data_IF_188416649581
#
_entry.id   IF_188416649581
#
_cell.length_a   1.000
_cell.length_b   1.000
_cell.length_c   1.000
_cell.angle_alpha   90.00
_cell.angle_beta   90.00
_cell.angle_gamma   90.00
#
_symmetry.space_group_name_H-M   'P 1'
#
loop_
_entity.id
_entity.type
_entity.pdbx_description
1 polymer ?
#
# COMPACT_ATOMS: atom_id res chain seq x y z
N UNK A 1 12.67 5.49 -7.06
CA UNK A 1 13.88 4.32 -7.36
C UNK A 1 13.54 3.79 -8.81
N UNK A 2 12.46 2.87 -8.88
CA UNK A 2 12.01 2.07 -10.16
C UNK A 2 12.83 2.91 -11.40
N UNK A 3 11.87 4.29 -11.66
CA UNK A 3 12.06 4.88 -12.56
C UNK A 3 13.18 5.29 -12.89
N UNK A 4 14.32 5.29 -12.06
CA UNK A 4 15.66 5.45 -11.85
C UNK A 4 16.62 4.57 -12.36
N UNK A 5 16.37 3.36 -12.09
CA UNK A 5 16.57 1.71 -12.48
C UNK A 5 16.20 1.47 -13.93
N UNK A 6 15.28 1.94 -13.99
CA UNK A 6 15.02 1.42 -15.58
C UNK A 6 15.56 2.62 -16.43
N UNK A 7 15.49 3.74 -16.26
CA UNK A 7 16.34 4.15 -16.88
C UNK A 7 18.13 4.14 -16.92
N UNK A 8 18.45 3.60 -15.93
CA UNK A 8 20.03 3.34 -15.89
C UNK A 8 20.37 1.74 -16.74
N UNK A 9 19.02 0.75 -16.91
CA UNK A 9 19.33 -0.11 -17.70
C UNK A 9 18.89 0.05 -19.22
N UNK A 10 17.59 0.84 -19.46
CA UNK A 10 17.41 1.43 -20.59
C UNK A 10 18.77 2.27 -21.16
N UNK A 11 19.92 2.98 -20.53
CA UNK A 11 20.95 3.72 -20.93
C UNK A 11 21.54 2.37 -21.29
N UNK A 12 21.91 1.77 -20.66
CA UNK A 12 22.84 0.65 -20.87
C UNK A 12 22.47 -0.64 -22.23
N UNK A 13 21.52 -0.31 -22.09
CA UNK A 13 20.84 -1.24 -23.14
C UNK A 13 21.14 0.03 -24.57
N UNK A 14 21.05 0.88 -24.46
CA UNK A 14 21.30 2.17 -25.95
C UNK A 14 22.85 2.08 -25.99
N UNK A 15 23.63 1.74 -25.07
CA UNK A 15 25.14 1.99 -25.10
C UNK A 15 25.66 0.17 -25.07
N UNK A 16 24.98 -0.84 -25.37
CA UNK A 16 25.26 -2.17 -25.23
C UNK A 16 26.60 -2.30 -25.69
N UNK A 17 27.35 -3.53 -24.85
CA UNK A 17 29.14 -3.77 -25.45
C UNK A 17 28.01 -4.86 -26.20
N UNK A 18 29.05 -4.70 -27.05
CA UNK A 18 29.36 -6.01 -28.37
C UNK A 18 29.21 -7.32 -28.15
N UNK A 19 29.97 -7.58 -26.49
CA UNK A 19 28.88 -9.28 -26.15
C UNK A 19 27.86 -9.25 -25.85
N UNK A 20 27.09 -10.59 -26.60
CA UNK A 20 26.23 -11.18 -26.75
C UNK A 20 25.11 -11.04 -25.08
N UNK A 21 26.32 -12.35 -24.32
CA UNK A 21 25.77 -12.81 -23.09
C UNK A 21 25.27 -11.20 -22.15
N UNK A 22 26.10 -10.36 -21.98
CA UNK A 22 25.82 -9.03 -21.68
C UNK A 22 24.69 -8.45 -22.13
N UNK A 23 23.95 -8.33 -23.19
CA UNK A 23 23.22 -7.76 -23.68
C UNK A 23 21.69 -8.64 -23.61
N UNK A 24 21.76 -9.56 -23.19
CA UNK A 24 20.80 -11.34 -23.24
C UNK A 24 20.70 -10.77 -21.78
N UNK A 25 21.57 -10.49 -20.35
CA UNK A 25 21.54 -10.10 -19.55
C UNK A 25 20.44 -8.65 -19.66
N UNK A 26 21.32 -7.96 -19.83
CA UNK A 26 20.38 -6.30 -19.59
C UNK A 26 18.92 -6.11 -20.48
N UNK A 27 18.62 -7.34 -21.50
CA UNK A 27 17.26 -7.57 -21.65
C UNK A 27 16.45 -8.20 -20.50
N UNK A 28 16.76 -9.33 -19.99
CA UNK A 28 16.27 -9.75 -19.15
C UNK A 28 15.88 -9.23 -17.69
N UNK A 29 17.00 -8.23 -17.68
CA UNK A 29 16.88 -7.55 -16.51
C UNK A 29 15.75 -6.22 -16.50
N UNK A 30 15.88 -5.36 -18.04
CA UNK A 30 14.50 -4.80 -18.30
C UNK A 30 13.12 -5.57 -18.25
N UNK A 31 12.95 -6.66 -18.88
CA UNK A 31 11.80 -7.14 -18.57
C UNK A 31 11.51 -7.35 -17.38
N UNK A 32 12.28 -8.20 -16.64
CA UNK A 32 11.25 -8.18 -15.12
C UNK A 32 11.26 -6.79 -14.38
N UNK A 33 12.09 -5.51 -14.63
CA UNK A 33 11.97 -4.69 -14.07
C UNK A 33 11.13 -3.92 -14.84
N UNK A 34 10.25 -3.96 -15.91
CA UNK A 34 9.09 -3.27 -16.78
C UNK A 34 8.05 -4.17 -15.82
N UNK A 35 7.78 -5.64 -15.52
CA UNK A 35 7.10 -6.61 -15.22
C UNK A 35 6.57 -6.37 -13.75
N UNK A 36 7.31 -6.13 -13.06
CA UNK A 36 7.59 -6.18 -11.39
C UNK A 36 6.98 -4.61 -11.15
N UNK A 37 7.83 -3.42 -11.91
CA UNK A 37 7.68 -2.01 -11.39
C UNK A 37 6.83 -1.49 -11.78
N UNK A 38 6.07 -1.38 -13.70
CA UNK A 38 5.59 -1.02 -14.40
C UNK A 38 4.54 -0.61 -14.27
N UNK A 39 3.60 -1.28 -13.51
CA UNK A 39 2.24 -1.00 -12.74
C UNK A 39 2.53 -0.67 -11.02
N UNK A 40 3.66 -0.17 -10.57
CA UNK A 40 3.91 0.37 -9.23
C UNK A 40 3.16 1.10 -8.47
N UNK A 41 3.62 2.59 -9.61
CA UNK A 41 2.42 3.77 -9.20
C UNK A 41 0.87 3.73 -9.33
N UNK A 42 0.04 2.58 -10.01
CA UNK A 42 -1.28 2.15 -9.87
C UNK A 42 -1.68 1.76 -8.33
N UNK A 43 -0.59 1.38 -7.81
CA UNK A 43 -1.13 0.24 -6.56
C UNK A 43 -1.48 1.90 -5.13
N UNK A 44 -2.47 2.05 -4.94
CA UNK A 44 -3.25 3.36 -4.47
C UNK A 44 -2.14 3.97 -2.78
N UNK A 45 -1.44 2.81 -2.24
CA UNK A 45 -1.29 3.20 -0.69
C UNK A 45 0.33 3.72 -1.73
N UNK A 46 0.90 2.81 -2.46
CA UNK A 46 1.87 3.12 -2.49
C UNK A 46 2.33 4.61 -3.26
N UNK A 47 1.40 5.21 -4.06
CA UNK A 47 0.89 5.80 -4.68
C UNK A 47 0.91 7.56 -3.78
N UNK A 48 -0.20 6.79 -2.53
CA UNK A 48 -0.35 8.06 -1.41
C UNK A 48 0.82 7.72 -0.42
N UNK A 49 1.68 6.72 0.02
CA UNK A 49 2.94 6.64 0.61
C UNK A 49 3.52 7.96 0.03
N UNK A 50 3.62 8.02 -1.33
CA UNK A 50 5.23 8.69 -2.48
C UNK A 50 4.79 10.07 -2.45
N UNK A 51 3.46 10.23 -2.12
CA UNK A 51 3.04 11.60 -2.45
C UNK A 51 2.84 12.30 -0.61
N UNK A 52 3.24 11.40 0.18
CA UNK A 52 3.17 11.85 1.47
C UNK A 52 4.51 11.79 2.26
N UNK A 53 5.38 11.52 1.41
CA UNK A 53 6.96 11.85 1.36
C UNK A 53 7.41 12.90 1.11
N UNK A 54 7.63 13.62 2.12
CA UNK A 54 8.27 15.44 1.93
C UNK A 54 9.61 15.04 0.91
N UNK A 55 10.40 14.02 0.48
CA UNK A 55 11.38 14.06 0.11
C UNK A 55 10.86 13.59 -1.63
N UNK A 56 9.62 13.26 -1.87
CA UNK A 56 9.43 12.67 -2.92
C UNK A 56 7.87 13.75 -3.77
N UNK A 57 7.31 14.28 -2.72
CA UNK A 57 5.92 15.12 -3.29
C UNK A 57 5.39 14.80 -4.81
N UNK A 58 5.41 13.13 -5.11
CA UNK A 58 5.06 12.78 -6.41
C UNK A 58 3.64 13.32 -7.26
N UNK A 59 3.25 14.35 -7.63
CA UNK A 59 2.28 14.91 -8.19
C UNK A 59 1.13 13.78 -9.11
N UNK A 60 0.54 12.82 -8.69
CA UNK A 60 0.25 11.99 -9.35
C UNK A 60 -1.61 12.66 -8.66
N UNK A 61 -2.13 13.37 -10.35
CA UNK A 61 -3.38 14.03 -9.61
C UNK A 61 -4.66 12.33 -8.98
N UNK A 62 -4.64 11.28 -9.16
CA UNK A 62 -5.27 10.63 -8.61
C UNK A 62 -5.09 10.19 -6.86
N UNK A 63 -3.90 10.13 -6.90
CA UNK A 63 -3.33 10.32 -5.28
C UNK A 63 -3.64 11.17 -4.72
N UNK A 64 -3.33 12.37 -4.72
CA UNK A 64 -3.77 14.23 -4.50
C UNK A 64 -5.35 13.80 -4.18
N UNK A 65 -6.22 13.09 -5.02
CA UNK A 65 -7.76 13.42 -4.93
C UNK A 65 -7.91 12.25 -3.76
N UNK A 66 -7.09 11.23 -3.70
CA UNK A 66 -7.61 9.83 -2.51
C UNK A 66 -7.19 10.80 -1.65
N UNK A 67 -5.80 11.23 -1.15
CA UNK A 67 -5.49 11.91 -0.02
C UNK A 67 -5.90 13.16 0.44
N UNK A 68 -6.94 14.16 -0.60
CA UNK A 68 -7.42 14.92 0.02
C UNK A 68 -9.07 14.24 0.75
N UNK A 69 -9.31 13.22 0.26
CA UNK A 69 -10.62 12.54 0.50
C UNK A 69 -10.38 11.72 1.84
N UNK A 70 -9.01 11.08 2.28
CA UNK A 70 -8.81 10.70 3.27
C UNK A 70 -8.76 11.67 4.17
N UNK A 71 -7.96 12.74 4.44
CA UNK A 71 -7.85 14.54 5.24
C UNK A 71 -9.65 14.96 5.30
N UNK A 72 -10.13 14.80 4.46
CA UNK A 72 -11.43 15.26 4.53
C UNK A 72 -12.23 14.61 5.69
N UNK A 73 -12.30 12.63 5.71
CA UNK A 73 -12.54 11.99 6.55
C UNK A 73 -12.21 12.42 7.69
N UNK A 74 -11.02 12.54 8.02
CA UNK A 74 -10.01 12.86 9.26
C UNK A 74 -10.35 14.23 9.97
N UNK A 75 -10.26 15.02 9.30
CA UNK A 75 -11.55 16.00 9.73
C UNK A 75 -12.71 16.42 10.02
N UNK A 76 -13.70 15.42 9.64
CA UNK A 76 -14.67 14.66 10.09
C UNK A 76 -14.77 13.83 11.41
N UNK A 77 -13.86 13.71 12.37
CA UNK A 77 -13.25 13.01 13.06
C UNK A 77 -13.07 11.18 12.55
N UNK A 78 -13.18 10.97 11.44
CA UNK A 78 -13.07 9.69 10.74
C UNK A 78 -11.50 8.55 11.53
N UNK A 79 -11.88 7.89 11.61
CA UNK A 79 -9.75 7.27 12.03
C UNK A 79 -9.66 7.04 10.72
N UNK A 80 -8.46 6.92 9.92
CA UNK A 80 -8.27 7.01 9.05
C UNK A 80 -8.18 5.63 8.57
N UNK A 81 -8.63 4.70 7.19
CA UNK A 81 -8.51 3.77 6.95
C UNK A 81 -6.98 2.66 7.43
N UNK A 82 -6.62 1.83 7.64
CA UNK A 82 -5.67 0.67 7.42
C UNK A 82 -5.04 0.85 6.59
N UNK A 83 -3.66 0.75 5.43
CA UNK A 83 -3.77 0.15 3.90
C UNK A 83 -3.81 -0.62 4.12
N UNK A 84 -5.06 -1.36 2.73
CA UNK A 84 -5.64 -2.26 2.44
C UNK A 84 -4.82 -3.26 1.43
N UNK A 85 -4.23 -3.98 2.02
CA UNK A 85 -3.37 -5.23 1.20
C UNK A 85 -4.55 -6.33 0.96
N UNK A 86 -4.20 -7.26 -0.26
CA UNK A 86 -5.47 -8.26 -0.18
C UNK A 86 -4.61 -9.22 0.93
N UNK A 87 -4.80 -9.61 2.05
CA UNK A 87 -5.26 -10.87 2.56
C UNK A 87 -5.42 -10.30 4.47
N UNK A 88 -6.16 -10.89 4.56
CA UNK A 88 -6.52 -11.37 5.87
C UNK A 88 -6.85 -10.29 7.12
N UNK A 89 -8.36 -10.29 7.61
CA UNK A 89 -9.29 -9.42 9.21
C UNK A 89 -8.57 -10.08 9.98
N UNK A 90 -8.67 -9.20 11.10
CA UNK A 90 -8.56 -9.81 12.06
C UNK A 90 -9.32 -8.41 12.88
N UNK A 91 -10.17 -8.72 13.16
CA UNK A 91 -11.69 -7.66 13.95
C UNK A 91 -10.94 -7.57 15.33
N UNK A 92 -11.11 -6.30 15.80
CA UNK A 92 -10.97 -6.31 17.02
C UNK A 92 -11.57 -5.16 17.39
N UNK A 93 -12.86 -4.72 18.19
CA UNK A 93 -13.58 -3.58 18.82
C UNK A 93 -12.80 -3.55 20.00
N UNK A 94 -13.00 -1.97 20.37
CA UNK A 94 -12.91 -1.06 21.19
C UNK A 94 -13.24 -0.25 21.81
N UNK A 95 -14.19 0.01 22.51
CA UNK A 95 -14.99 1.16 23.66
C UNK A 95 -14.34 2.51 23.15
N UNK A 96 -16.44 3.14 23.43
CA UNK A 96 -16.56 4.48 23.29
C UNK A 96 -16.26 5.40 24.37
N UNK A 97 -16.14 6.39 24.73
CA UNK A 97 -15.95 7.47 25.45
C UNK A 97 -16.33 8.55 24.55
N UNK A 98 -17.36 9.71 24.93
CA UNK A 98 -18.13 11.08 24.44
C UNK A 98 -16.79 12.22 24.97
N UNK A 99 -17.23 13.23 23.90
CA UNK A 99 -16.39 14.34 24.54
C UNK A 99 -16.80 15.40 25.19
N UNK A 100 -15.89 15.17 26.27
CA UNK A 100 -15.71 16.71 27.43
C UNK A 100 -16.12 17.64 26.93
N UNK A 101 -17.16 18.57 26.97
CA UNK A 101 -17.48 19.98 26.84
C UNK A 101 -16.39 20.77 27.83
N UNK A 102 -15.66 21.82 27.22
CA UNK A 102 -14.92 22.76 28.16
C UNK A 102 -16.36 23.64 28.88
N UNK A 103 -16.23 24.39 29.81
CA UNK A 103 -16.83 25.50 30.36
C UNK A 103 -17.50 26.50 29.49
N UNK A 104 -18.60 26.74 29.57
CA UNK A 104 -19.02 27.85 28.91
C UNK A 104 -18.31 29.41 29.71
N UNK A 105 -17.55 29.41 29.52
CA UNK A 105 -16.84 31.06 29.80
C UNK A 105 -18.08 32.19 29.25
N UNK A 106 -18.71 32.84 30.19
CA UNK A 106 -19.30 33.58 29.79
C UNK A 106 -18.54 34.98 28.97
N UNK A 107 -18.55 35.00 27.84
CA UNK A 107 -17.92 36.04 26.75
C UNK A 107 -18.39 37.72 27.68
N UNK A 108 -17.31 38.62 27.89
CA UNK A 108 -17.84 39.76 28.43
C UNK A 108 -18.87 40.49 27.14
N UNK A 109 -20.02 40.98 27.49
CA UNK A 109 -21.04 41.56 26.48
C UNK A 109 -20.04 42.76 25.38
N UNK A 110 -19.13 43.38 25.90
CA UNK A 110 -18.12 44.22 25.14
C UNK A 110 -17.86 43.25 23.45
N UNK A 111 -17.56 41.71 24.18
CA UNK A 111 -16.98 40.89 22.64
C UNK A 111 -18.91 40.50 21.69
N UNK A 112 -19.84 40.71 22.73
CA UNK A 112 -21.10 39.68 22.00
C UNK A 112 -21.00 40.47 20.75
N UNK A 113 -21.41 41.14 20.61
CA UNK A 113 -21.53 42.25 19.17
C UNK A 113 -20.43 41.48 18.03
N UNK A 114 -19.09 41.58 18.71
CA UNK A 114 -17.84 41.07 17.93
C UNK A 114 -18.10 39.61 17.38
N UNK A 115 -18.47 38.58 18.52
CA UNK A 115 -18.72 37.34 18.54
C UNK A 115 -19.70 36.84 17.93
N UNK A 116 -21.05 37.78 17.58
CA UNK A 116 -22.24 37.43 16.48
C UNK A 116 -21.59 38.08 15.34
N UNK A 117 -20.65 39.22 14.88
CA UNK A 117 -20.67 39.43 13.61
C UNK A 117 -19.13 38.32 13.19
N UNK A 118 -18.31 37.94 13.79
CA UNK A 118 -17.27 36.77 13.42
C UNK A 118 -18.25 35.33 13.05
N UNK A 119 -19.20 35.38 14.10
CA UNK A 119 -20.23 33.67 13.63
C UNK A 119 -21.07 34.54 12.51
N UNK A 120 -21.59 35.66 12.17
CA UNK A 120 -22.44 35.70 10.59
C UNK A 120 -21.14 35.51 9.34
N UNK A 121 -20.02 35.98 9.97
CA UNK A 121 -19.04 36.43 8.77
C UNK A 121 -18.74 34.71 8.57
N UNK A 122 -18.58 33.69 9.58
CA UNK A 122 -18.09 32.84 9.21
C UNK A 122 -18.86 31.93 8.19
N UNK A 123 -18.10 31.40 7.00
CA UNK A 123 -19.30 30.98 5.87
C UNK A 123 -19.59 29.70 6.76
N UNK A 124 -20.77 29.59 6.76
CA UNK A 124 -21.54 28.41 7.01
C UNK A 124 -21.25 27.78 6.17
N UNK A 125 -21.11 25.93 6.56
CA UNK A 125 -20.50 25.57 6.08
C UNK A 125 -18.79 25.49 5.91
N UNK A 126 -17.61 25.32 6.61
CA UNK A 126 -16.42 24.80 6.69
C UNK A 126 -16.64 23.28 5.88
N UNK A 127 -16.37 23.47 4.37
CA UNK A 127 -16.30 21.90 3.82
C UNK A 127 -15.47 21.70 3.52
N UNK A 128 -15.36 20.29 4.50
CA UNK A 128 -14.49 19.71 5.25
C UNK A 128 -13.32 19.44 3.60
N UNK A 129 -13.80 19.18 2.29
CA UNK A 129 -13.26 18.64 1.40
C UNK A 129 -12.53 19.88 0.54
N UNK A 130 -12.97 21.25 0.96
CA UNK A 130 -11.91 22.40 0.83
C UNK A 130 -11.22 22.75 1.57
N UNK A 131 -11.04 22.42 3.42
CA UNK A 131 -10.13 22.99 3.99
C UNK A 131 -8.94 21.73 3.70
N UNK A 132 -9.47 20.36 3.73
CA UNK A 132 -8.35 19.21 3.16
C UNK A 132 -7.79 19.71 2.17
N UNK A 133 -8.34 20.39 1.20
CA UNK A 133 -7.94 20.62 -0.30
C UNK A 133 -6.76 21.51 -0.05
N UNK A 134 -7.02 22.86 0.98
CA UNK A 134 -6.47 23.89 1.63
C UNK A 134 -4.86 23.40 1.92
N UNK A 135 -5.11 22.17 2.89
CA UNK A 135 -4.20 21.62 3.76
C UNK A 135 -3.19 21.17 2.82
N UNK A 136 -3.45 20.16 2.28
CA UNK A 136 -2.24 19.23 1.11
C UNK A 136 -2.22 19.77 0.21
N UNK A 137 -2.71 20.83 -0.49
CA UNK A 137 -2.00 21.92 -1.22
C UNK A 137 -0.60 22.55 -0.37
N UNK A 138 -0.86 23.35 0.39
CA UNK A 138 -0.32 23.81 1.55
C UNK A 138 1.04 22.96 1.69
N UNK A 139 0.91 21.79 2.10
CA UNK A 139 1.48 20.79 2.33
C UNK A 139 2.74 20.71 0.67
N UNK A 140 2.10 20.49 -0.07
CA UNK A 140 2.65 19.79 -1.75
C UNK A 140 3.70 21.02 -2.60
N UNK A 141 3.37 22.39 -1.97
CA UNK A 141 3.84 23.44 -2.01
C UNK A 141 5.29 23.56 -1.48
N UNK A 142 5.37 23.40 -0.04
CA UNK A 142 6.45 23.23 0.79
C UNK A 142 8.12 22.79 -0.14
N UNK A 143 8.69 23.01 0.52
CA UNK A 143 10.12 22.28 -0.21
C UNK A 143 10.42 21.18 -0.19
N UNK A 144 10.72 20.26 -0.79
CA UNK A 144 11.53 19.13 -0.60
C UNK A 144 12.53 19.07 0.39
N UNK A 145 12.46 17.88 0.99
CA UNK A 145 13.46 17.95 1.79
C UNK A 145 14.80 16.75 1.33
N UNK A 146 16.22 17.17 1.67
CA UNK A 146 17.08 15.94 1.29
C UNK A 146 16.62 14.97 1.59
N UNK A 147 17.05 13.63 0.40
CA UNK A 147 17.00 12.50 0.49
C UNK A 147 17.25 11.64 1.63
N UNK A 148 18.42 12.02 2.43
CA UNK A 148 19.06 11.65 3.38
C UNK A 148 18.42 12.22 4.83
N UNK A 149 17.83 13.18 4.58
CA UNK A 149 16.84 13.59 5.81
C UNK A 149 15.79 12.74 6.12
N UNK A 150 15.38 12.65 7.42
CA UNK A 150 14.15 11.73 8.66
C UNK A 150 13.04 12.61 7.81
N UNK A 151 12.10 12.20 7.02
CA UNK A 151 10.54 12.39 6.87
C UNK A 151 9.71 12.37 8.32
N UNK A 152 9.99 11.76 9.53
CA UNK A 152 9.09 11.64 10.27
C UNK A 152 9.61 12.65 11.28
N UNK A 153 10.58 13.32 11.47
CA UNK A 153 10.99 14.12 11.89
C UNK A 153 10.70 15.59 11.34
N UNK A 154 10.55 15.63 9.92
CA UNK A 154 9.77 17.11 8.89
C UNK A 154 8.37 16.50 9.51
N UNK A 155 7.99 15.70 9.34
CA UNK A 155 6.07 15.90 9.90
C UNK A 155 6.17 16.22 11.23
N UNK A 156 6.80 15.71 12.50
CA UNK A 156 6.83 16.48 13.95
C UNK A 156 6.85 17.38 13.86
N UNK A 157 8.11 18.25 13.40
CA UNK A 157 8.39 19.60 13.36
C UNK A 157 7.08 20.26 12.83
N UNK A 158 5.60 19.87 11.48
CA UNK A 158 4.87 20.50 10.53
C UNK A 158 3.56 19.97 11.52
N UNK A 159 3.37 19.15 12.05
CA UNK A 159 2.18 18.60 12.47
C UNK A 159 0.99 19.17 13.17
N UNK A 160 1.18 20.46 13.77
CA UNK A 160 0.54 21.54 14.04
C UNK A 160 0.02 22.46 12.84
N UNK A 161 0.71 22.67 11.23
CA UNK A 161 -0.01 23.24 10.49
C UNK A 161 -0.41 22.11 9.77
N UNK A 162 -0.12 21.11 9.75
CA UNK A 162 -1.05 19.78 8.49
C UNK A 162 -1.13 18.84 9.39
N UNK A 163 -2.48 18.97 10.27
CA UNK A 163 -2.66 18.14 11.23
C UNK A 163 -3.49 17.05 10.61
N UNK A 164 -4.16 16.80 10.09
CA UNK A 164 -5.21 15.90 9.68
C UNK A 164 -3.98 15.17 8.21
N UNK A 165 -3.17 16.02 7.55
CA UNK A 165 -2.76 15.46 6.44
C UNK A 165 -1.49 14.45 7.59
N UNK A 166 -0.58 14.78 8.51
CA UNK A 166 -0.21 14.06 9.29
C UNK A 166 -1.16 12.90 9.86
N UNK A 167 -1.95 12.96 10.46
CA UNK A 167 -2.68 11.80 10.81
C UNK A 167 -2.75 10.86 9.52
N UNK A 168 -3.61 11.42 8.30
CA UNK A 168 -3.14 10.30 7.48
C UNK A 168 -1.60 9.70 6.92
N UNK A 169 -0.79 10.77 7.16
CA UNK A 169 0.52 10.18 6.61
C UNK A 169 0.96 9.27 7.67
N UNK A 170 0.52 9.05 9.18
CA UNK A 170 1.19 8.41 9.78
C UNK A 170 0.86 6.71 9.25
N UNK A 171 -0.49 6.85 8.76
CA UNK A 171 -1.25 5.17 8.02
C UNK A 171 -0.26 5.03 6.92
N UNK A 172 0.24 5.72 6.32
CA UNK A 172 1.29 5.50 4.58
C UNK A 172 2.35 5.37 4.95
N UNK A 173 3.14 6.04 5.58
CA UNK A 173 4.40 6.09 5.35
C UNK A 173 5.19 5.01 6.28
N UNK A 174 4.40 4.22 7.05
CA UNK A 174 4.97 2.67 7.69
C UNK A 174 4.13 1.25 6.70
N UNK A 175 4.13 1.79 5.41
CA UNK A 175 3.74 0.88 4.77
C UNK A 175 4.95 -0.22 4.66
N UNK A 176 4.99 -1.14 4.66
CA UNK A 176 6.13 -1.96 4.05
C UNK A 176 6.38 -2.41 2.80
N UNK A 177 7.29 -1.48 1.72
CA UNK A 177 7.43 -1.72 0.30
C UNK A 177 7.33 -3.31 0.07
N UNK A 178 7.61 -4.03 0.84
CA UNK A 178 8.13 -6.01 0.56
C UNK A 178 7.04 -6.72 1.50
N UNK A 179 6.04 -7.30 0.33
CA UNK A 179 5.46 -8.56 1.03
C UNK A 179 6.35 -9.61 0.93
N UNK A 180 7.79 -9.07 1.48
CA UNK A 180 9.04 -10.47 1.88
C UNK A 180 8.88 -10.49 3.17
N UNK A 181 8.33 -12.21 4.02
CA UNK A 181 8.01 -11.79 4.99
C UNK A 181 9.31 -11.49 6.05
N UNK A 182 8.87 -11.53 7.50
CA UNK A 182 9.94 -11.99 8.58
C UNK A 182 10.52 -13.44 8.10
N UNK A 183 10.45 -14.18 6.95
CA UNK A 183 11.39 -14.91 6.43
C UNK A 183 12.90 -14.58 6.36
N UNK A 184 13.34 -13.24 5.90
CA UNK A 184 14.28 -12.78 5.79
C UNK A 184 15.31 -13.10 6.73
N UNK A 185 14.85 -12.45 8.09
CA UNK A 185 14.88 -12.68 9.82
C UNK A 185 15.14 -14.27 10.13
N UNK A 186 14.18 -14.87 9.40
CA UNK A 186 14.00 -16.81 9.62
C UNK A 186 14.90 -17.11 8.54
N UNK A 187 15.57 -16.36 7.67
CA UNK A 187 16.69 -17.17 6.63
C UNK A 187 17.88 -17.14 7.55
N UNK A 188 18.14 -16.34 8.21
CA UNK A 188 19.67 -16.24 8.55
C UNK A 188 19.46 -17.39 9.87
N UNK A 189 18.17 -16.78 10.67
CA UNK A 189 18.11 -17.85 11.75
C UNK A 189 17.99 -19.18 11.39
N UNK A 190 17.26 -19.39 10.17
CA UNK A 190 16.99 -20.47 9.39
C UNK A 190 18.52 -21.31 9.10
N UNK A 191 19.25 -20.45 8.05
CA UNK A 191 20.30 -21.11 8.19
C UNK A 191 21.26 -21.07 9.56
N UNK A 192 21.20 -20.63 10.25
CA UNK A 192 22.13 -20.87 11.75
C UNK A 192 21.53 -22.33 12.35
N UNK A 193 20.36 -22.69 12.40
CA UNK A 193 19.30 -23.75 12.60
C UNK A 193 19.81 -24.83 11.80
N UNK A 194 19.99 -24.43 10.03
CA UNK A 194 20.23 -25.96 9.69
C UNK A 194 21.54 -26.39 9.93
N UNK A 195 22.58 -25.36 9.71
CA UNK A 195 24.48 -25.05 9.75
C UNK A 195 24.18 -25.92 10.95
N UNK A 196 23.56 -25.81 12.35
CA UNK A 196 23.52 -26.31 13.58
C UNK A 196 23.23 -27.74 13.55
N UNK A 197 22.25 -28.51 13.03
CA UNK A 197 22.37 -29.88 12.83
C UNK A 197 22.87 -30.54 11.40
N UNK A 198 23.35 -29.99 10.90
CA UNK A 198 24.52 -30.08 9.54
C UNK A 198 25.93 -30.54 10.16
N UNK A 199 25.91 -30.07 11.66
CA UNK A 199 27.12 -30.22 12.48
C UNK A 199 27.51 -31.41 13.18
N UNK A 200 26.50 -32.09 13.21
CA UNK A 200 26.63 -33.90 13.85
C UNK A 200 27.18 -34.58 13.04
N UNK A 201 28.31 -34.52 13.57
CA UNK A 201 29.58 -35.98 13.09
C UNK A 201 29.40 -36.54 13.21
N UNK A 202 29.67 -37.63 12.30
CA UNK A 202 29.01 -38.86 11.73
C UNK A 202 30.21 -39.73 12.50
N UNK A 203 30.07 -39.56 13.54
CA UNK A 203 30.76 -39.99 14.47
C UNK A 203 29.92 -40.66 15.80
N UNK A 204 29.35 -42.11 16.24
CA UNK A 204 29.18 -42.69 17.22
C UNK A 204 27.44 -42.56 17.74
N UNK A 205 26.90 -42.98 16.61
CA UNK A 205 25.97 -43.95 17.30
C UNK A 205 26.15 -45.42 17.45
N UNK A 206 25.63 -45.82 18.87
CA UNK A 206 25.81 -47.22 19.19
C UNK A 206 25.14 -47.74 18.70
N UNK A 207 24.96 -49.27 18.36
CA UNK A 207 23.93 -49.89 17.54
C UNK A 207 23.18 -50.52 18.90
N UNK A 208 22.36 -49.96 18.97
CA UNK A 208 21.27 -50.55 19.40
C UNK A 208 19.69 -51.47 18.76
N UNK A 209 20.03 -52.97 18.88
CA UNK A 209 18.63 -53.53 18.59
C UNK A 209 17.25 -52.81 17.65
N UNK A 210 16.84 -53.39 16.95
CA UNK A 210 15.22 -53.90 16.67
C UNK A 210 13.98 -52.85 17.15
N UNK A 211 13.25 -52.10 16.58
CA UNK A 211 12.35 -53.26 15.71
C UNK A 211 11.57 -52.06 14.14
N UNK A 212 11.19 -52.04 13.71
CA UNK A 212 10.62 -51.52 12.35
C UNK A 212 8.88 -50.92 12.69
N UNK A 213 9.08 -50.12 12.90
CA UNK A 213 7.43 -49.61 13.18
C UNK A 213 7.15 -49.14 11.81
N UNK A 214 6.16 -50.35 10.77
CA UNK A 214 5.72 -49.24 9.22
C UNK A 214 5.02 -48.40 9.69
N UNK A 215 5.22 -47.43 9.45
CA UNK A 215 4.11 -45.98 9.57
C UNK A 215 4.56 -46.22 7.41
N UNK A 216 3.59 -47.17 6.85
CA UNK A 216 2.94 -46.65 5.54
C UNK A 216 2.52 -45.49 5.56
N UNK A 217 3.83 -44.37 4.28
CA UNK A 217 3.07 -43.02 3.98
C UNK A 217 2.24 -43.73 2.37
N UNK A 218 0.80 -43.97 2.72
CA UNK A 218 0.11 -44.08 1.51
C UNK A 218 0.20 -42.56 0.07
N UNK A 219 0.50 -42.65 -1.01
CA UNK A 219 0.83 -41.66 -1.95
C UNK A 219 -0.74 -41.02 -2.32
N UNK A 220 -1.32 -39.87 -1.70
CA UNK A 220 -2.58 -39.16 -2.22
C UNK A 220 -2.60 -39.32 -3.59
N UNK A 221 -3.58 -39.87 -3.95
CA UNK A 221 -4.42 -40.24 -5.47
C UNK A 221 -4.44 -38.82 -6.29
N UNK A 222 -3.98 -38.61 -7.63
CA UNK A 222 -3.74 -37.45 -8.07
C UNK A 222 -4.98 -38.33 -8.95
N UNK A 223 -6.46 -37.29 -8.97
CA UNK A 223 -7.59 -37.70 -9.48
C UNK A 223 -7.35 -36.93 -11.54
N UNK A 224 -6.67 -37.50 -12.17
CA UNK A 224 -7.32 -37.49 -13.80
C UNK A 224 -8.66 -38.14 -13.68
N UNK A 225 -9.61 -36.98 -14.26
CA UNK A 225 -10.94 -37.72 -14.36
C UNK A 225 -11.39 -36.96 -15.90
N UNK A 226 -11.09 -37.99 -17.13
CA UNK A 226 -11.31 -38.09 -18.12
C UNK A 226 -13.26 -38.66 -18.37
N UNK A 227 -13.79 -37.92 -19.07
CA UNK A 227 -15.01 -38.41 -19.42
C UNK A 227 -15.97 -37.09 -20.39
N UNK A 228 -15.72 -37.96 -21.82
CA UNK A 228 -16.99 -37.47 -22.95
C UNK A 228 -18.17 -38.00 -23.07
N UNK A 229 -18.99 -37.16 -23.11
CA UNK A 229 -19.87 -37.35 -23.90
C UNK A 229 -21.64 -36.65 -23.63
N UNK A 230 -21.24 -36.03 -25.18
CA UNK A 230 -22.52 -35.78 -26.39
C UNK A 230 -24.02 -35.98 -25.35
N UNK A 231 -24.54 -34.76 -25.36
CA UNK A 231 -25.95 -34.64 -26.36
C UNK A 231 -26.51 -33.18 -26.91
N UNK A 232 -26.60 -33.07 -28.03
CA UNK A 232 -27.25 -31.89 -29.13
C UNK A 232 -29.03 -32.09 -28.72
N UNK A 233 -30.03 -31.30 -28.63
CA UNK A 233 -30.35 -30.89 -29.83
C UNK A 233 -30.95 -29.15 -30.13
N UNK A 234 -30.94 -28.48 -31.16
CA UNK A 234 -31.75 -28.36 -32.43
C UNK A 234 -32.93 -27.59 -32.22
N UNK A 235 -32.57 -26.53 -33.02
CA UNK A 235 -33.56 -25.60 -33.39
C UNK A 235 -33.77 -24.18 -32.66
N UNK A 236 -34.55 -23.20 -33.12
CA UNK A 236 -34.77 -22.30 -34.52
C UNK A 236 -34.35 -20.99 -34.53
N UNK A 237 -34.19 -20.79 -35.66
CA UNK A 237 -34.34 -18.67 -36.15
C UNK A 237 -35.65 -18.01 -35.74
N UNK A 238 -35.50 -17.34 -35.36
CA UNK A 238 -36.17 -15.51 -35.39
C UNK A 238 -35.47 -14.82 -35.83
N UNK A 239 -35.70 -14.45 -37.09
CA UNK A 239 -35.30 -12.66 -37.10
C UNK A 239 -36.51 -11.96 -36.84
N UNK A 240 -35.82 -10.61 -36.69
CA UNK A 240 -36.53 -9.32 -36.50
C UNK A 240 -36.41 -8.11 -37.04
N UNK A 241 -36.93 -7.81 -38.10
CA UNK A 241 -36.63 -6.54 -38.67
C UNK A 241 -36.91 -5.25 -38.56
N UNK A 242 -36.31 -4.44 -38.08
CA UNK A 242 -36.93 -2.95 -38.06
C UNK A 242 -36.44 -2.33 -39.32
N UNK A 243 -37.98 -1.67 -39.61
CA UNK A 243 -38.15 -0.72 -40.65
C UNK A 243 -38.43 0.59 -40.24
N UNK A 244 -37.90 1.59 -40.28
CA UNK A 244 -38.55 3.15 -40.14
C UNK A 244 -39.61 3.49 -41.14
N UNK A 245 -40.67 4.80 -40.10
CA UNK A 245 -41.59 5.21 -40.80
C UNK A 245 -41.35 6.41 -41.22
N UNK A 246 -42.09 6.78 -42.37
CA UNK A 246 -42.17 8.49 -43.17
C UNK A 246 -41.46 9.58 -42.83
#
# INVERSE_FOLDING_TARGET
>A
MARGLQRATAYRQRNSSTHQPVREMINTLMAELSKRFGGIEQVNVLAEAALLDPRFKKHADDAQTRVVGLVAAVSRGARPPPPTTPSSASTEEGEDDPPSNPPKDTVPLVWADFEELVTSLRPGIQNPVIEATLEVKGFLSEQLIPRTADPLEWWKSRSLVFKNTCAVMKTRLCVVATSVPSERIFSKTGQIITDKRNRLSPGKAPPSSRSPVATEFQPVPTYTRLAEASMTPSCRSSQSSYHPPA
#
